data_IF_426735691951
#
_entry.id   IF_426735691951
#
_cell.length_a   1.000
_cell.length_b   1.000
_cell.length_c   1.000
_cell.angle_alpha   90.00
_cell.angle_beta   90.00
_cell.angle_gamma   90.00
#
_symmetry.space_group_name_H-M   'P 1'
#
loop_
_entity.id
_entity.type
_entity.pdbx_description
1 polymer ?
#
# COMPACT_ATOMS: atom_id res chain seq x y z
N UNK A 1 -5.25 28.98 19.11
CA UNK A 1 -3.77 28.75 18.13
C UNK A 1 -2.65 29.49 18.41
N UNK A 2 -1.45 29.23 17.83
CA UNK A 2 -0.33 29.79 18.33
C UNK A 2 -0.55 31.21 17.59
N UNK A 3 -1.08 31.48 16.11
CA UNK A 3 -0.69 32.91 15.64
C UNK A 3 -2.19 33.57 16.60
N UNK A 4 -3.05 32.90 16.86
CA UNK A 4 -4.48 33.57 17.26
C UNK A 4 -3.86 34.46 19.04
N UNK A 5 -3.05 33.29 19.76
CA UNK A 5 -2.40 33.43 21.01
C UNK A 5 -1.48 34.23 20.57
N UNK A 6 -0.54 35.04 20.17
CA UNK A 6 0.23 36.13 19.31
C UNK A 6 -0.89 37.27 19.29
N UNK A 7 -1.75 37.22 18.49
CA UNK A 7 -2.79 38.30 18.35
C UNK A 7 -3.24 38.71 19.67
N UNK A 8 -3.74 37.69 20.54
CA UNK A 8 -4.66 38.12 21.91
C UNK A 8 -3.58 38.84 23.20
N UNK A 9 -2.14 38.40 22.81
CA UNK A 9 -1.08 38.78 23.91
C UNK A 9 -0.64 40.23 23.57
N UNK A 10 -0.54 40.56 21.85
CA UNK A 10 -0.15 41.88 21.47
C UNK A 10 -1.33 42.47 20.02
N UNK A 11 -2.28 42.66 20.78
CA UNK A 11 -3.55 43.51 20.04
C UNK A 11 -3.05 44.19 19.10
N UNK A 12 -1.94 44.92 19.19
CA UNK A 12 -1.39 45.64 17.42
C UNK A 12 -0.98 44.79 16.50
N UNK A 13 -0.99 43.41 16.71
CA UNK A 13 -0.46 42.88 15.58
C UNK A 13 -1.94 42.39 14.74
N UNK A 14 -2.75 42.44 15.18
CA UNK A 14 -4.16 42.48 14.71
C UNK A 14 -4.05 42.59 12.80
N UNK A 15 -3.99 41.79 11.64
CA UNK A 15 -4.73 42.52 10.14
C UNK A 15 -5.57 42.56 10.34
N UNK A 16 -5.86 44.21 9.86
CA UNK A 16 -6.56 45.13 9.40
C UNK A 16 -7.30 44.36 7.97
N UNK A 17 -8.93 43.72 8.18
CA UNK A 17 -9.86 43.90 6.95
C UNK A 17 -9.86 42.05 7.33
N UNK A 18 -9.19 41.64 8.36
CA UNK A 18 -8.94 40.00 8.40
C UNK A 18 -10.32 39.59 9.40
N UNK A 19 -10.73 38.66 8.99
CA UNK A 19 -12.38 38.17 9.55
C UNK A 19 -11.77 37.59 11.02
N UNK A 20 -10.65 36.84 10.93
CA UNK A 20 -10.15 36.27 12.36
C UNK A 20 -9.06 37.06 12.64
N UNK A 21 -8.44 38.10 12.11
CA UNK A 21 -7.20 38.96 12.79
C UNK A 21 -5.84 38.87 12.36
N UNK A 22 -6.08 37.20 12.63
CA UNK A 22 -4.67 36.57 12.52
C UNK A 22 -4.32 36.10 11.75
N UNK A 23 -5.47 35.56 10.68
CA UNK A 23 -4.86 34.47 9.03
C UNK A 23 -3.28 34.83 8.73
N UNK A 24 -2.85 36.21 8.74
CA UNK A 24 -1.55 36.61 7.70
C UNK A 24 -0.26 36.15 8.51
N UNK A 25 -0.62 36.30 10.13
CA UNK A 25 0.14 35.41 11.01
C UNK A 25 0.40 34.07 10.90
N UNK A 26 -0.65 33.14 10.68
CA UNK A 26 -0.61 31.97 10.43
C UNK A 26 0.22 31.30 9.36
N UNK A 27 0.26 32.13 8.07
CA UNK A 27 1.56 31.24 7.20
C UNK A 27 2.47 32.08 7.81
N UNK A 28 2.65 33.08 7.80
CA UNK A 28 4.17 34.08 8.12
C UNK A 28 4.88 32.87 9.01
N UNK A 29 4.23 32.47 10.19
CA UNK A 29 4.75 31.56 11.39
C UNK A 29 4.98 30.13 10.53
N UNK A 30 3.78 29.57 9.84
CA UNK A 30 4.30 28.29 9.15
C UNK A 30 5.20 28.24 7.93
N UNK A 31 5.43 29.56 7.22
CA UNK A 31 6.58 30.06 5.72
C UNK A 31 7.77 30.30 6.87
N UNK A 32 7.73 30.76 7.56
CA UNK A 32 9.04 30.89 9.19
C UNK A 32 9.57 29.93 9.91
N UNK A 33 8.90 28.69 9.75
CA UNK A 33 9.10 27.59 10.85
C UNK A 33 9.91 26.27 9.45
N UNK A 34 8.64 26.55 8.33
CA UNK A 34 9.28 26.10 7.07
C UNK A 34 10.39 26.33 7.09
N UNK A 35 11.38 27.68 6.87
CA UNK A 35 12.58 27.90 6.11
C UNK A 35 13.44 27.34 7.61
N UNK A 36 13.45 27.90 8.83
CA UNK A 36 14.25 27.12 9.93
C UNK A 36 14.25 25.89 9.85
N UNK A 37 13.58 24.94 9.76
CA UNK A 37 13.49 23.63 9.62
C UNK A 37 14.54 23.21 8.12
N UNK A 38 14.27 23.51 7.20
CA UNK A 38 15.24 23.94 5.86
C UNK A 38 16.41 24.27 6.43
N UNK A 39 16.78 25.18 7.18
CA UNK A 39 18.17 25.91 7.39
C UNK A 39 18.79 24.29 8.24
N UNK A 40 18.23 24.06 9.44
CA UNK A 40 18.68 23.26 10.37
C UNK A 40 19.20 21.88 9.63
N UNK A 41 18.28 21.62 8.82
CA UNK A 41 18.78 19.89 8.15
C UNK A 41 20.01 20.33 7.51
N UNK A 42 20.07 21.33 6.35
CA UNK A 42 21.35 21.79 6.02
C UNK A 42 22.56 21.94 6.81
N UNK A 43 22.41 22.22 8.33
CA UNK A 43 23.14 22.12 9.14
C UNK A 43 23.89 20.98 9.56
N UNK A 44 22.52 19.75 8.83
CA UNK A 44 22.84 18.52 9.91
C UNK A 44 22.17 18.00 10.95
N UNK A 45 21.50 18.74 11.22
CA UNK A 45 20.77 18.75 12.42
C UNK A 45 19.74 17.46 12.32
N UNK A 46 19.75 16.17 12.93
CA UNK A 46 19.20 14.63 12.78
C UNK A 46 17.75 14.99 13.02
N UNK A 47 17.46 15.50 13.89
CA UNK A 47 16.31 15.67 14.26
C UNK A 47 15.27 16.35 13.68
N UNK A 48 15.60 17.36 12.35
CA UNK A 48 14.97 17.88 11.38
C UNK A 48 14.99 16.97 10.23
N UNK A 49 15.81 16.28 10.06
CA UNK A 49 16.68 15.39 8.44
C UNK A 49 15.19 14.71 8.77
N UNK A 50 15.30 13.59 9.87
CA UNK A 50 13.76 12.01 9.54
C UNK A 50 12.56 13.17 8.54
N UNK A 51 12.08 14.18 8.81
CA UNK A 51 11.12 14.43 8.14
C UNK A 51 11.29 15.19 6.98
N UNK A 52 12.72 15.01 6.30
CA UNK A 52 13.20 15.55 4.83
C UNK A 52 11.98 15.59 4.10
N UNK A 53 10.99 14.22 3.82
CA UNK A 53 10.74 13.89 2.57
C UNK A 53 10.97 13.19 1.47
N UNK A 54 10.24 12.90 0.52
CA UNK A 54 10.85 12.41 -0.67
C UNK A 54 11.74 13.19 -1.59
N UNK A 55 12.11 12.64 -2.27
CA UNK A 55 13.16 13.51 -3.46
C UNK A 55 11.84 14.57 -4.16
N UNK A 56 12.21 15.57 -4.28
CA UNK A 56 11.33 16.76 -4.92
C UNK A 56 11.66 18.08 -5.64
N UNK A 57 11.52 18.17 -6.61
CA UNK A 57 12.11 19.81 -7.47
C UNK A 57 13.03 20.72 -6.25
N UNK A 58 12.29 20.40 -5.27
CA UNK A 58 12.89 21.30 -3.86
C UNK A 58 14.42 20.35 -2.78
N UNK A 59 14.48 19.46 -3.43
CA UNK A 59 14.84 18.89 -2.61
C UNK A 59 15.33 17.64 -3.73
N UNK A 60 16.27 17.45 -4.68
CA UNK A 60 16.59 16.52 -5.39
C UNK A 60 17.90 15.82 -4.81
N UNK A 61 18.56 15.76 -3.83
CA UNK A 61 19.24 14.98 -3.63
C UNK A 61 18.97 14.02 -2.54
N UNK A 62 17.84 14.23 -2.21
CA UNK A 62 16.73 13.19 -1.20
C UNK A 62 16.45 11.37 -1.80
N UNK A 63 16.10 10.76 -1.19
CA UNK A 63 16.08 9.50 -1.83
C UNK A 63 14.30 9.73 -3.03
N UNK A 64 14.79 8.79 -3.94
CA UNK A 64 13.30 8.88 -4.64
C UNK A 64 11.98 8.12 -3.77
N UNK A 65 11.04 8.81 -4.56
CA UNK A 65 9.47 8.40 -4.02
C UNK A 65 8.88 6.91 -4.05
N UNK A 66 9.96 6.10 -4.47
CA UNK A 66 9.51 4.43 -4.71
C UNK A 66 10.53 3.54 -4.21
N UNK A 67 11.58 4.04 -3.27
CA UNK A 67 12.74 3.60 -3.13
C UNK A 67 12.77 2.65 -1.82
N UNK A 68 11.10 3.15 -1.05
CA UNK A 68 10.85 1.57 -0.37
C UNK A 68 9.39 1.40 -0.55
N UNK A 69 9.13 1.31 -1.86
CA UNK A 69 7.94 0.91 -2.00
C UNK A 69 8.45 -0.62 -2.72
N UNK A 70 7.72 -1.98 -1.96
CA UNK A 70 7.92 -3.37 -2.11
C UNK A 70 6.81 -3.19 -3.67
N UNK A 71 7.47 -3.60 -4.65
CA UNK A 71 6.87 -4.07 -5.78
C UNK A 71 6.32 -5.45 -5.78
N UNK A 72 5.24 -5.64 -6.32
CA UNK A 72 5.11 -7.16 -6.52
C UNK A 72 5.69 -7.50 -6.79
N UNK A 73 6.29 -8.86 -7.02
CA UNK A 73 6.61 -9.90 -7.74
C UNK A 73 6.01 -9.93 -8.86
N UNK A 74 5.83 -10.15 -9.76
CA UNK A 74 5.17 -10.06 -11.57
C UNK A 74 4.64 -11.97 -11.09
N UNK A 75 4.74 -12.70 -10.60
CA UNK A 75 4.30 -13.91 -9.85
C UNK A 75 2.90 -14.31 -9.51
N UNK A 76 2.88 -13.14 -8.70
CA UNK A 76 1.81 -13.14 -8.11
C UNK A 76 0.30 -13.22 -8.27
N UNK A 77 0.52 -12.73 -9.63
CA UNK A 77 -0.90 -12.52 -10.00
C UNK A 77 -1.83 -14.12 -10.89
N UNK A 78 -1.23 -15.11 -10.47
CA UNK A 78 -2.09 -16.27 -10.96
C UNK A 78 -1.65 -17.35 -9.96
N UNK A 79 -2.76 -17.24 -8.99
CA UNK A 79 -3.03 -18.00 -7.78
C UNK A 79 -3.73 -18.97 -8.13
N UNK A 80 -3.96 -18.81 -9.29
CA UNK A 80 -5.03 -20.36 -9.86
C UNK A 80 -4.39 -21.04 -11.32
N UNK A 81 -4.12 -21.97 -11.28
CA UNK A 81 -3.99 -22.23 -12.68
C UNK A 81 -5.37 -22.60 -13.06
N UNK A 82 -4.99 -21.97 -14.95
CA UNK A 82 -6.14 -22.13 -15.86
C UNK A 82 -6.39 -23.34 -15.54
N UNK A 83 -8.30 -23.95 -15.51
CA UNK A 83 -8.27 -25.04 -16.00
C UNK A 83 -8.00 -25.76 -16.98
N UNK A 84 -7.72 -26.74 -17.16
CA UNK A 84 -7.48 -27.67 -18.19
C UNK A 84 -8.28 -28.00 -19.58
N UNK A 85 -7.92 -27.48 -20.46
CA UNK A 85 -8.86 -26.65 -21.26
C UNK A 85 -10.12 -27.86 -22.33
N UNK A 86 -11.41 -27.13 -22.06
CA UNK A 86 -12.53 -27.36 -22.39
C UNK A 86 -13.24 -28.33 -20.82
N UNK A 87 -12.72 -27.70 -19.30
CA UNK A 87 -13.27 -28.39 -18.31
C UNK A 87 -13.69 -26.61 -17.62
N UNK A 88 -14.89 -27.40 -17.26
CA UNK A 88 -15.67 -25.74 -16.42
C UNK A 88 -15.54 -26.31 -15.21
N UNK A 89 -15.79 -25.36 -14.05
CA UNK A 89 -16.34 -25.22 -12.79
C UNK A 89 -17.01 -26.86 -12.30
N UNK A 90 -18.36 -26.97 -12.83
CA UNK A 90 -19.40 -27.78 -12.85
C UNK A 90 -18.81 -29.28 -13.40
N UNK A 91 -17.81 -29.52 -14.27
CA UNK A 91 -17.43 -31.02 -14.52
C UNK A 91 -16.59 -31.39 -13.82
N UNK A 92 -15.82 -30.42 -12.76
CA UNK A 92 -14.84 -30.69 -12.25
C UNK A 92 -15.31 -31.26 -10.74
N UNK A 93 -16.10 -30.42 -10.05
CA UNK A 93 -17.13 -30.78 -9.05
C UNK A 93 -17.77 -31.75 -8.97
N UNK A 94 -18.53 -32.10 -9.79
CA UNK A 94 -19.13 -33.52 -10.22
C UNK A 94 -18.03 -34.65 -10.22
N UNK A 95 -16.54 -34.55 -10.93
CA UNK A 95 -15.75 -35.52 -10.93
C UNK A 95 -15.09 -35.62 -9.76
N UNK A 96 -15.15 -34.78 -8.52
CA UNK A 96 -15.03 -34.73 -7.34
C UNK A 96 -15.74 -35.68 -5.96
N UNK A 97 -17.00 -34.74 -6.94
CA UNK A 97 -18.16 -35.68 -5.84
C UNK A 97 -18.39 -37.25 -6.55
N UNK A 98 -18.01 -37.81 -7.85
CA UNK A 98 -17.29 -38.80 -8.05
C UNK A 98 -16.45 -40.21 -6.99
N UNK A 99 -15.47 -39.20 -7.07
CA UNK A 99 -14.29 -39.18 -6.61
C UNK A 99 -14.56 -39.64 -4.96
N UNK A 100 -15.06 -38.77 -3.99
CA UNK A 100 -15.96 -39.08 -3.11
C UNK A 100 -16.35 -40.00 -2.75
N UNK A 101 -17.44 -40.30 -3.69
CA UNK A 101 -18.31 -41.75 -3.68
C UNK A 101 -17.46 -42.87 -3.70
N UNK A 102 -16.52 -43.31 -4.52
CA UNK A 102 -15.68 -44.04 -5.02
C UNK A 102 -14.51 -44.61 -3.89
N UNK A 103 -14.70 -43.60 -3.21
CA UNK A 103 -13.29 -43.26 -1.86
C UNK A 103 -14.63 -44.36 -0.36
N UNK A 104 -15.24 -43.73 0.00
CA UNK A 104 -16.46 -44.34 0.67
C UNK A 104 -17.29 -45.67 0.61
N UNK A 105 -16.86 -46.34 -0.78
CA UNK A 105 -16.91 -48.00 -0.90
C UNK A 105 -16.27 -48.72 -0.06
N UNK A 106 -16.85 -49.93 0.56
CA UNK A 106 -15.90 -51.02 0.87
C UNK A 106 -14.50 -51.59 0.27
N UNK A 107 -14.74 -52.03 -0.72
CA UNK A 107 -13.72 -52.26 -1.73
C UNK A 107 -13.85 -50.91 -3.20
N UNK A 108 -12.58 -50.82 -2.93
CA UNK A 108 -12.36 -49.22 -3.69
C UNK A 108 -11.57 -49.71 -4.93
N UNK A 109 -11.99 -49.23 -6.15
CA UNK A 109 -11.45 -49.17 -7.25
C UNK A 109 -9.95 -47.76 -7.27
N UNK A 110 -8.90 -48.43 -6.93
CA UNK A 110 -7.74 -47.28 -6.70
C UNK A 110 -7.05 -47.36 -8.11
N UNK A 111 -7.16 -47.95 -8.96
CA UNK A 111 -6.87 -47.29 -10.46
C UNK A 111 -7.76 -46.36 -11.07
N UNK A 112 -9.21 -46.58 -11.03
CA UNK A 112 -10.20 -45.35 -11.06
C UNK A 112 -9.63 -44.27 -10.54
N UNK A 113 -9.74 -44.37 -9.16
CA UNK A 113 -9.49 -43.05 -8.28
C UNK A 113 -8.37 -42.15 -8.57
N UNK A 114 -7.04 -42.87 -8.93
CA UNK A 114 -6.06 -42.42 -9.57
C UNK A 114 -6.07 -41.26 -10.85
N UNK A 115 -6.90 -42.54 -11.59
CA UNK A 115 -6.60 -41.68 -13.31
C UNK A 115 -8.25 -40.32 -13.04
N UNK A 116 -8.98 -40.38 -12.10
CA UNK A 116 -9.91 -38.99 -12.09
C UNK A 116 -9.43 -37.93 -11.27
N UNK A 117 -7.90 -38.35 -10.08
CA UNK A 117 -7.47 -37.29 -9.59
C UNK A 117 -6.37 -36.72 -10.56
N UNK A 118 -5.89 -37.34 -11.12
CA UNK A 118 -5.09 -36.76 -12.60
C UNK A 118 -5.51 -35.74 -13.01
N UNK A 119 -7.17 -36.23 -13.63
CA UNK A 119 -7.66 -35.18 -14.79
C UNK A 119 -8.44 -33.83 -13.49
N UNK A 120 -8.32 -33.87 -12.49
CA UNK A 120 -9.07 -33.10 -11.58
C UNK A 120 -8.16 -31.73 -11.18
N UNK A 121 -7.01 -32.49 -10.64
CA UNK A 121 -5.83 -31.55 -10.77
C UNK A 121 -5.30 -30.51 -12.05
N UNK A 122 -5.07 -29.15 -11.42
CA UNK A 122 -4.62 -28.62 -12.87
C UNK A 122 -2.82 -29.05 -12.99
N UNK A 123 -2.00 -29.52 -14.25
CA UNK A 123 -0.83 -30.31 -14.47
C UNK A 123 0.25 -28.45 -13.30
N UNK A 124 0.64 -29.01 -12.85
CA UNK A 124 1.47 -28.15 -12.33
C UNK A 124 2.74 -27.70 -13.34
N UNK A 125 2.39 -26.15 -13.71
CA UNK A 125 3.13 -25.40 -14.62
C UNK A 125 4.66 -26.33 -14.60
N UNK A 126 6.01 -26.50 -15.90
CA UNK A 126 7.08 -26.78 -15.61
C UNK A 126 7.28 -25.20 -15.12
#
# INVERSE_FOLDING_TARGET
MAAEALVAKHPCLKEAGSESGWNGWKYSLKFKMGNYRNKMRRAGCQEVTVNAGRRSRSNPENEPSHSNIKRPKRAEVNFLPNFAQGKDPSSLEELRQTIVEEVKKTEKDLPLIRKMMETTFPPDRP
#
